data_IF_909889166110
#
_entry.id   IF_909889166110
#
_cell.length_a   1.000
_cell.length_b   1.000
_cell.length_c   1.000
_cell.angle_alpha   90.00
_cell.angle_beta   90.00
_cell.angle_gamma   90.00
#
_symmetry.space_group_name_H-M   'P 1'
#
loop_
_entity.id
_entity.type
_entity.pdbx_description
1 polymer ?
#
# COMPACT_ATOMS: atom_id res chain seq x y z
N UNK A 1 2.12 -15.22 -15.34
CA UNK A 1 3.08 -16.44 -14.66
C UNK A 1 4.57 -16.04 -14.71
N UNK A 2 5.22 -16.03 -13.59
CA UNK A 2 6.73 -15.31 -13.26
C UNK A 2 7.08 -16.68 -13.32
N UNK A 3 7.14 -17.62 -13.03
CA UNK A 3 8.14 -18.48 -12.68
C UNK A 3 7.32 -19.92 -12.74
N UNK A 4 7.64 -20.77 -14.21
CA UNK A 4 7.62 -22.30 -14.36
C UNK A 4 8.78 -22.99 -13.33
N UNK A 5 9.98 -22.17 -13.15
CA UNK A 5 11.15 -23.05 -12.37
C UNK A 5 11.38 -22.47 -11.11
N UNK A 6 12.05 -23.97 -10.64
CA UNK A 6 12.45 -23.72 -9.40
C UNK A 6 13.52 -22.69 -8.82
N UNK A 7 13.34 -21.46 -8.92
CA UNK A 7 14.51 -20.36 -8.92
C UNK A 7 14.09 -20.20 -7.49
N UNK A 8 15.19 -19.55 -6.87
CA UNK A 8 15.63 -19.18 -6.03
C UNK A 8 14.65 -17.51 -5.69
N UNK A 9 14.05 -17.96 -4.45
CA UNK A 9 13.21 -16.39 -4.53
C UNK A 9 13.96 -15.44 -4.84
N UNK A 10 15.10 -15.36 -4.44
CA UNK A 10 15.96 -13.59 -4.56
C UNK A 10 15.92 -13.41 -6.32
N UNK A 11 16.10 -14.55 -7.14
CA UNK A 11 16.42 -14.55 -8.77
C UNK A 11 14.89 -13.86 -8.75
N UNK A 12 14.14 -14.35 -8.33
CA UNK A 12 12.31 -14.29 -9.26
C UNK A 12 12.05 -12.63 -8.43
N UNK A 13 12.38 -12.12 -7.26
CA UNK A 13 12.56 -11.03 -7.11
C UNK A 13 12.98 -10.29 -7.67
N UNK A 14 14.63 -10.19 -8.24
CA UNK A 14 15.46 -9.45 -9.05
C UNK A 14 14.54 -9.22 -10.27
N UNK A 15 14.29 -10.51 -10.60
CA UNK A 15 13.64 -10.20 -12.34
C UNK A 15 12.10 -9.28 -11.91
N UNK A 16 11.26 -9.49 -10.86
CA UNK A 16 10.27 -8.92 -10.83
C UNK A 16 10.40 -7.31 -10.62
N UNK A 17 11.78 -7.16 -10.01
CA UNK A 17 12.18 -5.41 -10.26
C UNK A 17 12.36 -4.88 -11.43
N UNK A 18 13.32 -5.51 -12.18
CA UNK A 18 13.33 -5.42 -13.83
C UNK A 18 12.54 -4.97 -14.52
N UNK A 19 11.78 -6.21 -14.19
CA UNK A 19 9.96 -6.00 -15.32
C UNK A 19 9.27 -4.67 -14.64
N UNK A 20 9.22 -4.33 -13.36
CA UNK A 20 8.68 -2.78 -13.03
C UNK A 20 9.42 -1.96 -13.19
N UNK A 21 10.92 -1.97 -13.71
CA UNK A 21 11.78 -0.98 -14.05
C UNK A 21 11.55 -0.44 -15.94
N UNK A 22 11.43 -1.63 -16.44
CA UNK A 22 10.55 -1.81 -17.77
C UNK A 22 9.54 -0.72 -17.73
N UNK A 23 8.23 -1.21 -16.83
CA UNK A 23 7.31 -0.47 -17.45
C UNK A 23 7.13 0.91 -16.69
N UNK A 24 7.88 1.58 -15.34
CA UNK A 24 7.44 2.51 -14.81
C UNK A 24 8.87 3.14 -14.90
N UNK A 25 9.83 3.17 -15.68
CA UNK A 25 10.64 3.71 -16.08
C UNK A 25 11.82 3.62 -14.66
N UNK A 26 12.80 4.74 -14.63
CA UNK A 26 13.66 4.67 -13.49
C UNK A 26 13.00 3.89 -12.08
N UNK A 27 13.47 3.02 -11.69
CA UNK A 27 13.21 2.27 -10.41
C UNK A 27 14.83 1.95 -9.33
N UNK A 28 14.42 2.91 -8.14
CA UNK A 28 14.96 2.77 -7.20
C UNK A 28 14.73 2.05 -6.14
N UNK A 29 14.07 1.06 -6.46
CA UNK A 29 13.66 0.37 -5.38
C UNK A 29 14.08 -1.15 -5.34
N UNK A 30 13.80 -1.92 -4.48
CA UNK A 30 14.33 -3.42 -4.38
C UNK A 30 13.11 -4.43 -4.09
N UNK A 31 13.15 -5.55 -4.37
CA UNK A 31 12.36 -6.47 -4.12
C UNK A 31 13.22 -7.53 -3.53
N UNK A 32 12.81 -8.16 -2.41
CA UNK A 32 13.79 -9.41 -1.68
C UNK A 32 12.70 -10.45 -1.85
N UNK A 33 11.81 -10.42 -2.02
CA UNK A 33 11.08 -11.56 -1.98
C UNK A 33 9.45 -11.16 -2.76
N UNK A 34 8.65 -12.10 -3.15
CA UNK A 34 7.00 -11.86 -3.73
C UNK A 34 5.82 -11.40 -2.66
N UNK A 35 6.27 -12.22 -1.27
CA UNK A 35 5.23 -12.19 -0.38
C UNK A 35 5.29 -10.51 0.50
N UNK A 36 5.92 -9.51 0.33
CA UNK A 36 6.04 -8.25 0.83
C UNK A 36 6.06 -8.24 2.35
N UNK A 37 6.58 -9.50 2.82
CA UNK A 37 7.31 -9.47 4.49
C UNK A 37 8.42 -9.64 4.51
N UNK A 38 9.67 -9.99 3.71
CA UNK A 38 10.63 -9.63 3.80
C UNK A 38 11.37 -8.30 4.23
N UNK A 39 12.36 -8.13 4.88
CA UNK A 39 12.71 -6.50 5.66
C UNK A 39 13.60 -5.90 4.54
N UNK A 40 13.94 -6.44 3.10
CA UNK A 40 14.38 -6.31 2.36
C UNK A 40 14.18 -5.31 0.68
N UNK A 41 12.44 -5.56 1.16
CA UNK A 41 11.73 -5.25 -0.21
C UNK A 41 11.30 -3.71 0.03
N UNK A 42 11.81 -2.78 -0.66
CA UNK A 42 11.89 -1.21 -0.46
C UNK A 42 11.13 -0.52 -1.87
N UNK A 43 10.46 0.28 -1.72
CA UNK A 43 9.43 1.17 -2.97
C UNK A 43 9.26 2.55 -2.46
N UNK A 44 9.53 3.32 -2.91
CA UNK A 44 8.91 4.55 -2.51
C UNK A 44 7.42 5.05 -2.92
N UNK A 45 6.82 6.01 -2.27
CA UNK A 45 5.43 6.33 -2.45
C UNK A 45 4.82 6.67 -4.22
N UNK A 46 6.34 7.41 -4.85
CA UNK A 46 6.37 8.46 -5.72
C UNK A 46 6.13 6.75 -7.51
N UNK A 47 7.12 5.84 -6.60
CA UNK A 47 7.33 5.06 -7.54
C UNK A 47 6.15 4.36 -7.53
N UNK A 48 5.31 4.08 -6.66
CA UNK A 48 3.77 3.00 -6.34
C UNK A 48 3.20 3.98 -7.04
N UNK A 49 2.99 5.10 -7.22
CA UNK A 49 2.02 5.61 -7.96
C UNK A 49 1.87 5.89 -9.21
N UNK A 50 3.32 5.66 -10.01
CA UNK A 50 3.64 5.14 -11.63
C UNK A 50 3.46 4.08 -11.75
N UNK A 51 3.65 3.39 -11.02
CA UNK A 51 3.06 1.60 -11.36
C UNK A 51 1.44 1.52 -11.04
N UNK A 52 0.57 2.09 -10.51
CA UNK A 52 -1.08 2.04 -10.29
C UNK A 52 -1.44 3.41 -11.16
N UNK A 53 -0.60 4.46 -11.76
CA UNK A 53 -1.35 5.15 -12.80
C UNK A 53 -1.34 4.73 -14.25
N UNK A 54 -0.46 3.35 -14.58
CA UNK A 54 -0.23 2.93 -15.63
C UNK A 54 -1.06 2.69 -16.45
N UNK A 55 -2.10 2.82 -17.27
CA UNK A 55 -3.14 1.97 -18.03
C UNK A 55 -3.35 1.13 -18.59
N UNK A 56 -2.00 0.64 -18.52
CA UNK A 56 -2.32 -0.99 -18.98
C UNK A 56 -2.75 -2.14 -17.64
N UNK A 57 -2.38 -1.79 -16.61
CA UNK A 57 -3.35 -2.68 -15.73
C UNK A 57 -4.32 -1.81 -14.59
N UNK A 58 -4.40 -0.33 -14.65
CA UNK A 58 -5.30 0.04 -13.56
C UNK A 58 -6.68 -0.28 -13.44
N UNK A 59 -7.22 -0.83 -14.70
CA UNK A 59 -8.41 -1.11 -14.10
C UNK A 59 -8.66 -2.51 -13.44
N UNK A 60 -7.61 -3.54 -14.20
CA UNK A 60 -7.15 -4.34 -13.18
C UNK A 60 -7.13 -4.37 -11.81
N UNK A 61 -5.95 -3.26 -11.32
CA UNK A 61 -5.45 -3.20 -10.28
C UNK A 61 -6.67 -2.50 -9.62
N UNK A 62 -7.81 -1.71 -9.66
CA UNK A 62 -8.95 -1.22 -9.65
C UNK A 62 -9.70 -2.65 -9.18
N UNK A 63 -10.24 -3.64 -10.16
CA UNK A 63 -10.97 -4.99 -9.85
C UNK A 63 -10.12 -5.38 -8.54
N UNK A 64 -9.16 -5.68 -8.30
CA UNK A 64 -8.44 -6.63 -7.58
C UNK A 64 -8.35 -6.10 -5.84
N UNK A 65 -8.34 -4.53 -6.32
CA UNK A 65 -8.78 -3.77 -4.77
C UNK A 65 -9.62 -4.55 -3.64
N UNK A 66 -9.47 -4.81 -2.76
CA UNK A 66 -10.80 -4.38 -1.89
C UNK A 66 -11.52 -3.27 -1.55
N UNK A 67 -13.32 -3.26 -2.00
CA UNK A 67 -13.45 -2.00 -1.42
C UNK A 67 -12.94 -1.52 0.06
N UNK A 68 -12.78 -0.64 0.51
CA UNK A 68 -12.24 0.09 1.49
C UNK A 68 -13.63 0.46 2.77
N UNK A 69 -13.99 -0.54 3.91
CA UNK A 69 -14.92 -0.74 5.00
C UNK A 69 -14.49 0.47 5.85
N UNK A 70 -15.13 1.57 6.15
CA UNK A 70 -14.78 2.04 7.22
C UNK A 70 -15.74 1.96 8.20
N UNK A 71 -15.21 2.15 9.66
CA UNK A 71 -16.27 1.92 10.39
C UNK A 71 -17.87 3.17 10.64
N UNK A 72 -18.39 3.08 11.15
CA UNK A 72 -19.60 3.73 11.72
C UNK A 72 -19.74 4.61 11.59
N UNK A 73 -19.02 4.94 12.54
CA UNK A 73 -18.46 6.43 13.20
C UNK A 73 -17.57 7.37 12.50
N UNK A 74 -17.10 6.73 11.53
CA UNK A 74 -16.68 7.71 10.04
C UNK A 74 -17.10 7.68 8.61
N UNK A 75 -18.24 6.71 8.51
CA UNK A 75 -18.27 6.15 7.57
C UNK A 75 -19.42 7.47 6.64
N UNK A 76 -19.77 8.32 7.27
CA UNK A 76 -21.32 9.28 6.99
C UNK A 76 -20.74 9.81 6.33
N UNK A 77 -19.35 10.57 6.93
CA UNK A 77 -18.78 11.69 5.92
C UNK A 77 -18.44 11.11 4.69
N UNK A 78 -17.44 10.03 4.86
CA UNK A 78 -16.62 9.56 3.62
C UNK A 78 -18.05 9.13 2.54
N UNK A 79 -18.71 8.91 2.79
CA UNK A 79 -19.85 8.42 1.57
C UNK A 79 -21.24 9.45 1.40
N UNK A 80 -20.75 10.93 2.11
CA UNK A 80 -21.21 12.00 1.29
C UNK A 80 -20.25 12.41 0.69
N UNK A 81 -18.99 12.12 0.50
CA UNK A 81 -18.16 12.84 -0.72
C UNK A 81 -17.55 11.68 -1.68
N UNK A 82 -18.01 10.74 -1.93
CA UNK A 82 -17.21 9.27 -2.42
C UNK A 82 -18.39 8.37 -3.05
N UNK A 83 -17.98 8.02 -4.10
CA UNK A 83 -18.95 6.61 -4.95
C UNK A 83 -18.26 5.29 -4.22
N UNK A 84 -16.44 5.24 -4.41
CA UNK A 84 -15.84 4.15 -4.18
C UNK A 84 -15.07 4.45 -3.38
N UNK A 85 -14.11 4.08 -2.56
CA UNK A 85 -12.72 3.85 -1.66
C UNK A 85 -12.47 2.21 -2.14
N UNK A 86 -11.27 2.18 -3.04
CA UNK A 86 -10.75 1.26 -3.14
C UNK A 86 -9.27 0.99 -2.79
N UNK A 87 -8.73 -0.29 -1.35
CA UNK A 87 -7.49 0.15 -1.40
C UNK A 87 -6.92 -1.45 -1.13
N UNK A 88 -5.59 -1.52 -1.12
CA UNK A 88 -4.78 -3.00 -0.99
C UNK A 88 -3.90 -1.99 0.54
N UNK A 89 -3.75 -2.88 1.42
CA UNK A 89 -3.36 -2.75 2.53
C UNK A 89 -1.90 -3.57 3.08
N UNK A 90 -0.70 -2.82 3.31
CA UNK A 90 0.26 -3.61 3.81
C UNK A 90 0.78 -3.29 5.71
N UNK A 91 0.63 -4.63 5.87
CA UNK A 91 0.63 -4.21 7.58
C UNK A 91 1.40 -5.37 8.05
N UNK A 92 2.43 -4.43 8.67
CA UNK A 92 3.24 -5.77 9.40
C UNK A 92 3.85 -4.62 11.31
N UNK A 93 4.32 -5.56 11.71
CA UNK A 93 4.51 -4.47 12.64
C UNK A 93 5.37 -3.72 12.82
N UNK A 94 5.00 -2.53 13.62
CA UNK A 94 5.67 -1.14 13.26
C UNK A 94 5.39 -0.38 11.32
N UNK A 95 4.57 -1.30 10.81
CA UNK A 95 4.88 -0.79 9.56
C UNK A 95 3.07 -0.74 8.84
N UNK A 96 2.58 0.30 8.31
CA UNK A 96 1.08 0.50 8.15
C UNK A 96 0.96 0.94 6.63
N UNK A 97 0.67 0.57 5.58
CA UNK A 97 1.37 1.11 4.19
C UNK A 97 -0.78 0.86 3.76
N UNK A 98 -0.75 1.92 2.64
CA UNK A 98 -1.99 1.32 1.93
C UNK A 98 -1.89 2.34 0.87
N UNK A 99 -2.46 2.18 -0.62
CA UNK A 99 -2.24 2.87 -1.77
C UNK A 99 -3.90 1.67 -2.59
N UNK A 100 -4.41 2.76 -3.11
CA UNK A 100 -5.79 2.99 -3.93
C UNK A 100 -6.23 4.16 -4.83
N UNK A 101 -7.39 4.05 -4.98
CA UNK A 101 -8.21 5.01 -6.03
C UNK A 101 -9.43 5.33 -4.37
N UNK A 102 -9.93 6.58 -5.19
CA UNK A 102 -11.20 7.21 -4.59
C UNK A 102 -11.59 7.92 -6.00
N UNK A 103 -12.91 7.52 -5.95
CA UNK A 103 -13.91 8.07 -6.64
C UNK A 103 -14.83 9.19 -6.04
N UNK A 104 -14.50 10.52 -6.23
CA UNK A 104 -15.71 11.42 -5.61
C UNK A 104 -16.71 11.11 -6.31
N UNK A 105 -17.58 11.98 -5.50
CA UNK A 105 -19.73 11.73 -6.15
C UNK A 105 -19.67 13.17 -7.36
N UNK A 106 -18.75 14.05 -7.08
CA UNK A 106 -18.16 14.97 -8.48
C UNK A 106 -17.46 14.28 -9.64
N UNK A 107 -17.41 12.94 -9.60
CA UNK A 107 -16.84 12.11 -10.69
C UNK A 107 -15.07 11.78 -10.97
N UNK A 108 -14.32 12.86 -9.71
CA UNK A 108 -13.02 13.15 -9.78
C UNK A 108 -12.67 11.14 -9.07
N UNK A 109 -11.82 11.15 -9.79
CA UNK A 109 -10.78 9.79 -9.43
C UNK A 109 -9.29 10.00 -9.37
N UNK A 110 -9.09 9.94 -7.85
CA UNK A 110 -7.76 10.38 -7.13
C UNK A 110 -7.23 8.79 -6.92
N UNK A 111 -5.94 8.89 -7.11
CA UNK A 111 -5.08 7.91 -7.11
C UNK A 111 -3.96 8.21 -5.87
N UNK A 112 -3.85 6.91 -4.98
CA UNK A 112 -3.57 7.59 -3.57
C UNK A 112 -2.43 6.78 -3.11
N UNK A 113 -1.07 7.25 -2.04
CA UNK A 113 -0.04 6.13 -1.86
C UNK A 113 0.46 6.26 -0.48
N UNK A 114 0.02 5.79 1.02
CA UNK A 114 0.34 6.55 2.08
C UNK A 114 1.24 4.94 2.60
N UNK A 115 2.72 5.43 2.62
CA UNK A 115 4.00 4.34 3.19
C UNK A 115 4.23 5.26 4.83
N UNK A 116 3.72 3.90 6.11
CA UNK A 116 4.12 4.49 7.24
C UNK A 116 4.77 3.28 7.97
N UNK A 117 6.16 4.01 8.39
CA UNK A 117 7.16 2.98 8.86
C UNK A 117 7.62 3.60 10.37
N UNK A 118 7.64 2.46 10.70
CA UNK A 118 9.00 3.14 12.26
C UNK A 118 10.17 1.75 12.41
N UNK A 119 11.00 2.28 11.52
CA UNK A 119 11.78 1.00 10.91
C UNK A 119 12.82 0.84 12.09
N UNK A 120 13.56 1.71 12.91
CA UNK A 120 14.06 1.56 14.13
C UNK A 120 13.31 -0.15 15.28
N UNK A 121 12.25 0.67 15.28
CA UNK A 121 11.29 -0.12 16.08
C UNK A 121 11.18 -1.44 15.57
N UNK A 122 10.70 -1.44 14.51
CA UNK A 122 10.64 -2.71 13.91
C UNK A 122 11.81 -3.52 13.83
N UNK A 123 12.99 -3.14 13.90
CA UNK A 123 14.25 -3.72 13.57
C UNK A 123 14.85 -4.17 15.09
N UNK A 124 14.26 -3.32 16.05
CA UNK A 124 14.88 -3.96 17.15
C UNK A 124 13.70 -5.50 18.16
N UNK A 125 12.61 -5.30 17.06
CA UNK A 125 11.67 -6.37 17.47
C UNK A 125 12.06 -7.53 16.19
N UNK A 126 12.35 -7.62 15.37
CA UNK A 126 13.40 -8.67 14.75
C UNK A 126 14.40 -9.06 15.21
N UNK A 127 14.91 -8.46 16.01
CA UNK A 127 15.81 -8.48 16.78
C UNK A 127 15.90 -9.79 17.82
N UNK A 128 14.93 -9.15 18.46
CA UNK A 128 14.20 -9.61 19.64
C UNK A 128 13.45 -11.08 19.95
N UNK A 129 13.22 -11.49 18.62
CA UNK A 129 12.65 -12.37 17.58
C UNK A 129 11.09 -12.45 18.79
N UNK A 130 10.45 -11.48 19.02
CA UNK A 130 9.12 -11.27 19.48
C UNK A 130 8.11 -10.48 18.53
N UNK A 131 7.38 -11.74 18.69
CA UNK A 131 5.88 -12.06 17.92
C UNK A 131 4.49 -10.97 18.25
N UNK A 132 4.09 -10.21 17.51
CA UNK A 132 3.25 -9.15 17.83
C UNK A 132 2.96 -7.82 19.46
N UNK A 133 4.17 -7.23 19.45
CA UNK A 133 3.84 -6.86 20.75
C UNK A 133 2.78 -5.78 20.95
N UNK A 134 2.16 -5.52 22.30
CA UNK A 134 1.33 -4.28 21.99
C UNK A 134 1.30 -2.82 22.04
N UNK A 135 2.91 -2.68 21.84
CA UNK A 135 2.93 -1.35 21.41
C UNK A 135 2.88 -1.60 19.60
N UNK A 136 3.34 -2.83 18.83
CA UNK A 136 3.02 -2.67 17.45
C UNK A 136 1.59 -2.09 16.97
N UNK A 137 0.62 -2.87 17.53
CA UNK A 137 -0.55 -2.67 17.18
C UNK A 137 -1.13 -1.54 17.89
N UNK A 138 -0.58 -1.01 19.23
CA UNK A 138 -1.18 0.65 19.21
C UNK A 138 -0.66 1.51 18.33
N UNK A 139 0.55 1.19 17.62
CA UNK A 139 1.38 2.12 16.83
C UNK A 139 0.47 1.79 15.62
N UNK A 140 0.24 0.68 14.96
CA UNK A 140 -0.51 0.17 13.64
C UNK A 140 -1.87 0.83 13.80
N UNK A 141 -2.67 1.07 15.19
CA UNK A 141 -3.85 1.43 14.93
C UNK A 141 -3.73 2.87 14.49
N UNK A 142 -2.74 4.26 15.15
CA UNK A 142 -2.51 5.30 15.07
C UNK A 142 -2.28 5.91 13.41
N UNK A 143 -1.66 4.77 13.18
CA UNK A 143 -1.31 4.93 11.28
C UNK A 143 -2.39 4.95 10.89
N UNK A 144 -3.00 3.65 11.11
CA UNK A 144 -4.49 3.64 10.38
C UNK A 144 -5.54 5.06 10.62
N UNK A 145 -5.60 5.33 11.93
CA UNK A 145 -6.22 6.16 12.00
C UNK A 145 -6.24 7.59 11.00
N UNK A 146 -4.11 7.93 10.96
CA UNK A 146 -3.98 9.02 9.98
C UNK A 146 -4.33 8.56 8.38
N UNK A 147 -4.38 7.44 7.92
CA UNK A 147 -4.37 7.30 7.04
C UNK A 147 -6.09 7.30 6.26
N UNK A 148 -6.80 7.28 7.26
CA UNK A 148 -8.27 7.25 7.30
C UNK A 148 -8.83 8.89 6.95
N UNK A 149 -7.70 9.87 8.36
CA UNK A 149 -8.09 11.16 7.79
C UNK A 149 -7.79 11.72 7.19
N UNK A 150 -6.72 11.24 6.49
CA UNK A 150 -6.15 11.33 5.40
C UNK A 150 -6.87 11.38 3.49
N UNK A 151 -7.20 10.38 3.79
CA UNK A 151 -8.43 10.08 3.03
C UNK A 151 -9.86 10.67 2.87
N UNK A 152 -10.21 11.25 3.96
CA UNK A 152 -10.91 11.82 4.18
C UNK A 152 -11.27 13.39 3.99
N UNK A 153 -10.10 14.15 4.16
CA UNK A 153 -9.81 15.00 3.45
C UNK A 153 -9.04 15.50 2.50
N UNK A 154 -9.10 14.27 1.91
CA UNK A 154 -8.79 14.67 0.24
C UNK A 154 -10.11 14.24 -1.31
N UNK A 155 -11.00 13.27 0.13
CA UNK A 155 -12.55 13.03 -0.36
C UNK A 155 -12.60 14.40 -0.51
N UNK A 156 -13.17 15.16 0.46
CA UNK A 156 -13.60 16.35 0.84
C UNK A 156 -13.34 17.51 -0.65
N UNK A 157 -11.69 17.65 -0.30
CA UNK A 157 -11.08 18.76 -0.86
C UNK A 157 -11.42 18.75 -2.50
N UNK A 158 -11.35 17.46 -2.67
CA UNK A 158 -11.30 16.95 -4.45
C UNK A 158 -12.93 16.85 -5.13
N UNK A 159 -14.04 17.09 -3.86
CA UNK A 159 -15.39 16.31 -4.70
C UNK A 159 -15.85 17.82 -5.37
#
# INVERSE_FOLDING_TARGET
KFSGDNREIKVSAKIMGSWLENKIGNYEGNFSDHSGLGVGSMMSSHELIRFLKNSEWQASAINLMQSFKVKKTQSSTLKSYTNFIKAKTGTLNYVGNMAGYIETKSGRKLLYVILGSNLEKRNRLIKSDRDNPPEAKIWNKKIRSLQLDLIESWALRYN
#
